data_IF_724226693121
#
_entry.id   IF_724226693121
#
_cell.length_a   1.000
_cell.length_b   1.000
_cell.length_c   1.000
_cell.angle_alpha   90.00
_cell.angle_beta   90.00
_cell.angle_gamma   90.00
#
_symmetry.space_group_name_H-M   'P 1'
#
loop_
_entity.id
_entity.type
_entity.pdbx_description
1 polymer ?
#
# COMPACT_ATOMS: atom_id res chain seq x y z
N UNK A 1 19.66 -1.17 -2.10
CA UNK A 1 18.31 -1.71 -2.26
C UNK A 1 18.43 -3.20 -2.56
N UNK A 2 17.37 -3.82 -1.68
CA UNK A 2 17.10 -5.51 -1.99
C UNK A 2 16.39 -5.42 -2.83
N UNK A 3 16.23 -6.40 -3.65
CA UNK A 3 15.28 -6.49 -4.86
C UNK A 3 14.79 -8.68 -4.52
N UNK A 4 13.59 -8.58 -4.11
CA UNK A 4 12.89 -9.99 -4.22
C UNK A 4 12.12 -9.91 -5.01
N UNK A 5 12.14 -11.36 -5.91
CA UNK A 5 11.42 -12.06 -6.82
C UNK A 5 10.62 -12.98 -5.36
N UNK A 6 9.46 -13.40 -5.40
CA UNK A 6 8.98 -14.49 -4.81
C UNK A 6 7.30 -14.94 -5.67
N UNK A 7 7.23 -16.65 -5.43
CA UNK A 7 6.38 -16.99 -5.98
C UNK A 7 5.38 -16.46 -5.54
N UNK A 8 3.83 -16.31 -6.27
CA UNK A 8 1.87 -16.19 -5.91
C UNK A 8 2.02 -16.30 -4.61
N UNK A 9 2.14 -17.95 -3.94
CA UNK A 9 1.54 -18.04 -2.28
C UNK A 9 2.97 -17.30 -1.73
N UNK A 10 4.04 -17.06 -1.86
CA UNK A 10 4.72 -16.00 -0.92
C UNK A 10 4.58 -14.66 -0.84
N UNK A 11 4.27 -14.30 -2.14
CA UNK A 11 4.05 -12.82 -2.06
C UNK A 11 2.84 -12.16 -1.09
N UNK A 12 1.63 -13.52 -0.87
CA UNK A 12 1.11 -12.89 0.18
C UNK A 12 1.17 -12.90 2.03
N UNK A 13 1.88 -14.25 1.62
CA UNK A 13 2.38 -14.30 3.10
C UNK A 13 3.57 -13.47 3.43
N UNK A 14 4.14 -12.73 2.75
CA UNK A 14 5.78 -11.18 2.69
C UNK A 14 4.87 -9.91 2.75
N UNK A 15 3.60 -9.83 2.03
CA UNK A 15 2.99 -8.45 2.04
C UNK A 15 2.30 -8.35 3.32
N UNK A 16 1.80 -9.52 3.44
CA UNK A 16 0.88 -10.14 5.08
C UNK A 16 1.60 -9.30 6.23
N UNK A 17 3.00 -9.92 6.34
CA UNK A 17 3.96 -10.33 7.64
C UNK A 17 4.66 -8.18 7.58
N UNK A 18 4.78 -7.40 6.09
CA UNK A 18 4.98 -5.99 5.93
C UNK A 18 3.85 -4.93 6.81
N UNK A 19 2.69 -5.85 6.32
CA UNK A 19 1.34 -4.65 6.71
C UNK A 19 1.53 -5.27 8.38
N UNK A 20 1.72 -6.20 9.13
CA UNK A 20 1.45 -6.57 10.26
C UNK A 20 2.81 -5.65 11.15
N UNK A 21 3.67 -5.56 10.41
CA UNK A 21 4.46 -4.64 11.08
C UNK A 21 4.53 -3.30 11.28
N UNK A 22 3.46 -2.46 10.37
CA UNK A 22 2.98 -0.97 10.96
C UNK A 22 2.36 -1.07 11.86
N UNK A 23 3.13 -0.27 12.89
CA UNK A 23 2.96 0.47 14.43
C UNK A 23 2.21 1.48 14.09
N UNK A 24 2.04 2.68 13.35
CA UNK A 24 1.48 3.67 12.84
C UNK A 24 0.98 4.51 12.02
N UNK A 25 1.47 3.72 10.96
CA UNK A 25 1.00 4.31 9.70
C UNK A 25 1.51 3.40 8.38
N UNK A 26 0.78 3.31 7.32
CA UNK A 26 0.99 2.57 6.16
C UNK A 26 0.45 3.72 5.04
N UNK A 27 1.54 3.93 4.40
CA UNK A 27 1.07 4.83 2.84
C UNK A 27 1.27 3.95 1.71
N UNK A 28 0.49 3.81 0.49
CA UNK A 28 0.37 3.38 -0.46
C UNK A 28 0.37 3.95 -1.39
N UNK A 29 1.09 3.90 -2.07
CA UNK A 29 0.86 4.73 -3.75
C UNK A 29 0.48 3.48 -4.80
N UNK A 30 -0.15 3.25 -5.65
CA UNK A 30 -0.60 2.42 -6.01
C UNK A 30 -2.37 3.03 -7.16
N UNK A 31 -2.49 2.99 -8.13
CA UNK A 31 -3.67 3.70 -8.91
C UNK A 31 -4.41 2.31 -9.52
N UNK A 32 -4.36 1.49 -8.84
CA UNK A 32 -5.07 0.23 -9.42
C UNK A 32 -5.31 -0.76 -7.89
N UNK A 33 -6.23 -0.04 -7.57
CA UNK A 33 -7.11 -0.43 -6.54
C UNK A 33 -8.48 -0.96 -6.28
N UNK A 34 -8.33 -2.14 -5.37
CA UNK A 34 -9.69 -2.64 -5.58
C UNK A 34 -10.11 -3.66 -4.17
N UNK A 35 -11.16 -4.52 -3.96
CA UNK A 35 -11.92 -5.02 -2.72
C UNK A 35 -10.27 -6.00 -1.82
N UNK A 36 -9.61 -6.65 -3.12
CA UNK A 36 -8.79 -7.75 -2.75
C UNK A 36 -7.52 -6.84 -1.89
N UNK A 37 -7.01 -5.57 -2.31
CA UNK A 37 -6.33 -4.59 -1.47
C UNK A 37 -6.73 -4.17 -0.57
N UNK A 38 -7.34 -3.72 -0.27
CA UNK A 38 -8.32 -3.79 1.23
C UNK A 38 -8.35 -4.64 1.92
N UNK A 39 -8.60 -6.25 1.66
CA UNK A 39 -8.69 -7.05 2.29
C UNK A 39 -7.24 -7.24 2.74
N UNK A 40 -6.21 -7.41 1.93
CA UNK A 40 -4.89 -7.09 2.97
C UNK A 40 -4.68 -6.48 3.48
N UNK A 41 -5.28 -5.00 3.31
CA UNK A 41 -4.64 -4.05 4.39
C UNK A 41 -5.45 -3.90 5.53
N UNK A 42 -6.57 -4.70 6.05
CA UNK A 42 -7.01 -5.48 7.02
C UNK A 42 -6.11 -5.97 7.86
N UNK A 43 -5.40 -6.63 7.32
CA UNK A 43 -4.77 -7.09 8.56
C UNK A 43 -3.69 -6.40 9.27
N UNK A 44 -3.96 -5.17 9.02
CA UNK A 44 -3.27 -3.88 9.95
C UNK A 44 -3.64 -4.32 11.64
N UNK A 45 -2.52 -3.91 12.45
CA UNK A 45 -2.85 -3.62 13.22
C UNK A 45 -4.06 -2.47 13.97
N UNK A 46 -4.66 -2.61 14.67
CA UNK A 46 -5.04 -1.84 15.59
C UNK A 46 -4.80 -0.25 15.22
N UNK A 47 -5.58 0.37 15.10
CA UNK A 47 -5.23 1.42 15.64
C UNK A 47 -3.64 2.30 14.49
N UNK A 48 -3.57 1.60 13.48
CA UNK A 48 -2.86 2.31 11.81
C UNK A 48 -3.29 2.42 11.25
N UNK A 49 -2.79 3.57 11.31
CA UNK A 49 -3.67 4.57 9.46
C UNK A 49 -2.95 4.28 8.54
N UNK A 50 -3.98 3.90 7.62
CA UNK A 50 -3.86 3.55 6.00
C UNK A 50 -4.14 5.10 5.37
N UNK A 51 -3.21 5.63 4.25
CA UNK A 51 -3.24 6.14 3.58
C UNK A 51 -2.93 5.39 2.22
N UNK A 52 -4.20 5.78 0.92
CA UNK A 52 -3.61 5.14 0.28
C UNK A 52 -3.58 6.71 -1.18
N UNK A 53 -2.42 6.59 -2.09
CA UNK A 53 -2.35 7.67 -2.74
C UNK A 53 -2.74 7.39 -4.10
N UNK A 54 -3.90 7.31 -5.14
CA UNK A 54 -4.30 6.68 -6.32
C UNK A 54 -4.82 8.38 -7.29
N UNK A 55 -4.54 7.94 -8.97
CA UNK A 55 -4.96 9.11 -9.44
C UNK A 55 -6.23 9.45 -9.67
N UNK A 56 -7.00 7.85 -9.60
CA UNK A 56 -8.17 8.21 -9.72
C UNK A 56 -9.35 7.71 -8.36
N UNK A 57 -10.27 8.15 -8.16
CA UNK A 57 -11.18 7.78 -7.28
C UNK A 57 -12.14 7.18 -7.82
N UNK A 58 -12.77 6.06 -8.13
CA UNK A 58 -14.15 5.52 -8.40
C UNK A 58 -14.61 5.44 -7.23
N UNK A 59 -16.35 5.64 -7.67
CA UNK A 59 -17.38 5.76 -6.66
C UNK A 59 -17.34 4.24 -5.67
N UNK A 60 -16.75 3.82 -6.74
CA UNK A 60 -16.84 2.19 -6.15
C UNK A 60 -15.89 1.87 -4.80
N UNK A 61 -15.19 2.42 -4.84
CA UNK A 61 -13.54 2.65 -4.05
C UNK A 61 -14.26 3.14 -3.22
N UNK A 62 -14.85 4.50 -3.67
CA UNK A 62 -15.60 5.19 -1.75
C UNK A 62 -15.98 4.35 -1.70
N UNK A 63 -17.16 3.66 -1.64
CA UNK A 63 -17.84 2.40 -1.04
C UNK A 63 -17.46 1.96 -0.44
N UNK A 64 -16.27 0.83 -1.04
CA UNK A 64 -15.26 -0.32 -0.25
C UNK A 64 -15.10 0.41 0.74
N UNK A 65 -14.10 1.94 0.86
CA UNK A 65 -13.43 2.05 1.75
C UNK A 65 -14.48 2.72 2.74
N UNK A 66 -15.96 3.13 2.51
CA UNK A 66 -16.69 3.32 3.50
C UNK A 66 -16.88 2.01 4.68
N UNK A 67 -16.63 0.75 4.09
CA UNK A 67 -17.23 -0.25 4.64
C UNK A 67 -15.91 -1.00 5.17
N UNK A 68 -15.17 -0.87 4.74
CA UNK A 68 -13.62 -0.79 5.32
C UNK A 68 -13.57 -0.22 7.16
N UNK A 69 -13.85 1.29 6.63
CA UNK A 69 -13.78 2.26 7.92
C UNK A 69 -15.48 1.77 8.96
N UNK A 70 -16.07 1.05 8.28
CA UNK A 70 -16.98 0.64 9.10
C UNK A 70 -16.37 -0.15 10.15
N UNK A 71 -15.58 -1.41 9.58
CA UNK A 71 -15.17 -2.62 10.00
C UNK A 71 -13.54 -2.22 10.91
N UNK A 72 -12.51 -1.84 10.41
CA UNK A 72 -11.38 -1.33 10.57
C UNK A 72 -11.08 0.18 11.14
N UNK A 73 -11.74 0.79 10.16
CA UNK A 73 -11.60 2.14 10.38
C UNK A 73 -10.28 2.51 9.84
N UNK A 74 -9.92 4.15 10.30
CA UNK A 74 -8.54 5.03 9.88
C UNK A 74 -7.92 4.50 8.38
N UNK A 75 -8.90 4.35 7.35
CA UNK A 75 -8.03 4.29 6.14
C UNK A 75 -8.84 5.59 5.23
N UNK A 76 -7.76 6.30 4.48
CA UNK A 76 -7.81 7.53 3.97
C UNK A 76 -7.75 7.48 2.52
N UNK A 77 -8.51 7.63 1.04
CA UNK A 77 -8.01 7.62 -0.15
C UNK A 77 -7.68 9.31 -0.73
N UNK A 78 -6.70 9.44 -1.43
CA UNK A 78 -6.56 10.87 -1.38
C UNK A 78 -6.08 11.22 -2.74
N UNK A 79 -5.80 11.54 -3.59
CA UNK A 79 -6.30 11.86 -4.96
C UNK A 79 -5.08 12.12 -5.51
N UNK A 80 -4.29 11.62 -6.23
CA UNK A 80 -2.53 12.02 -6.13
C UNK A 80 -1.91 11.47 -7.54
N UNK A 81 -2.19 12.25 -8.96
CA UNK A 81 -1.12 11.78 -9.94
C UNK A 81 0.04 11.66 -10.22
N UNK A 82 0.63 12.24 -9.44
CA UNK A 82 2.13 12.73 -9.59
C UNK A 82 2.95 11.31 -9.91
N UNK A 83 2.28 10.51 -8.86
CA UNK A 83 2.93 9.00 -9.23
C UNK A 83 2.73 7.91 -10.25
N UNK A 84 4.21 7.70 -11.22
CA UNK A 84 3.89 6.78 -12.03
C UNK A 84 4.66 5.06 -11.36
N UNK A 85 5.45 5.27 -9.93
CA UNK A 85 5.88 4.02 -9.59
C UNK A 85 4.79 3.96 -8.39
N UNK A 86 4.53 2.72 -8.29
CA UNK A 86 4.53 2.00 -6.78
C UNK A 86 4.97 2.04 -5.27
N UNK A 87 4.44 2.52 -4.46
CA UNK A 87 5.33 2.62 -3.14
C UNK A 87 4.52 2.08 -2.07
N UNK A 88 5.34 1.20 -0.95
CA UNK A 88 4.25 1.14 0.38
C UNK A 88 5.13 1.04 1.34
N UNK A 89 4.65 2.52 2.10
CA UNK A 89 5.44 3.00 3.28
C UNK A 89 4.95 2.72 4.59
N UNK A 90 5.63 2.09 5.31
CA UNK A 90 5.95 1.47 6.81
C UNK A 90 6.08 2.51 7.34
N UNK A 91 5.27 2.87 8.62
CA UNK A 91 5.33 3.81 9.46
C UNK A 91 6.87 4.95 9.32
N UNK A 92 6.45 5.34 7.95
CA UNK A 92 7.17 6.70 7.79
C UNK A 92 9.26 6.23 7.74
N UNK A 93 9.09 5.17 7.85
CA UNK A 93 10.42 4.79 7.88
C UNK A 93 10.87 3.94 7.25
N UNK A 94 10.12 2.94 6.42
CA UNK A 94 10.48 1.66 5.58
C UNK A 94 9.58 2.38 4.42
N UNK A 95 10.33 2.04 3.09
CA UNK A 95 10.01 2.20 1.99
C UNK A 95 10.31 1.11 0.84
N UNK A 96 9.14 -0.12 -0.06
CA UNK A 96 8.63 -0.45 -0.56
C UNK A 96 8.93 -0.29 -1.97
N UNK A 97 9.39 -0.71 -3.22
CA UNK A 97 9.00 -0.12 -4.10
C UNK A 97 8.60 -1.12 -5.16
N UNK A 98 7.40 -1.46 -5.44
CA UNK A 98 6.39 -2.59 -6.19
C UNK A 98 6.42 -3.11 -7.31
N UNK A 99 6.80 -3.85 -7.92
CA UNK A 99 7.43 -4.08 -9.35
C UNK A 99 5.82 -4.30 -10.31
N UNK A 100 4.66 -4.86 -8.97
CA UNK A 100 3.19 -4.85 -9.66
C UNK A 100 2.00 -4.16 -9.02
N UNK A 101 1.32 -4.08 -9.18
CA UNK A 101 -0.12 -3.36 -7.88
C UNK A 101 -0.37 -4.41 -7.28
N UNK A 102 -0.69 -4.15 -5.98
CA UNK A 102 -0.88 -5.31 -4.49
C UNK A 102 -2.48 -5.78 -5.32
N UNK A 103 -2.97 -5.24 -5.96
CA UNK A 103 -4.61 -6.26 -6.60
C UNK A 103 -3.99 -7.09 -7.45
N UNK A 104 -2.54 -7.58 -8.40
CA UNK A 104 -2.31 -8.35 -8.83
C UNK A 104 -1.74 -9.29 -7.97
N UNK A 105 -1.70 -9.20 -6.83
CA UNK A 105 -1.19 -9.90 -5.68
C UNK A 105 -1.85 -11.61 -6.00
N UNK A 106 -0.47 -12.73 -6.08
CA UNK A 106 -1.47 -13.87 -6.76
C UNK A 106 -1.46 -13.85 -8.29
N UNK A 107 -1.16 -13.37 -8.93
CA UNK A 107 -1.62 -13.59 -10.01
C UNK A 107 -0.98 -13.61 -11.11
N UNK A 108 0.38 -13.11 -10.47
CA UNK A 108 1.83 -13.09 -11.60
C UNK A 108 2.96 -12.88 -10.57
N UNK A 109 3.90 -13.13 -11.14
CA UNK A 109 5.35 -12.94 -10.57
C UNK A 109 5.10 -11.26 -10.08
N UNK A 110 5.44 -11.21 -8.32
CA UNK A 110 6.00 -10.13 -7.89
C UNK A 110 7.15 -10.00 -7.42
N UNK A 111 7.38 -8.77 -7.46
CA UNK A 111 9.19 -8.50 -7.45
C UNK A 111 8.53 -7.36 -6.21
N UNK A 112 9.56 -6.94 -5.13
CA UNK A 112 9.56 -5.75 -4.74
C UNK A 112 10.98 -5.39 -3.97
N UNK A 113 11.48 -4.13 -3.93
CA UNK A 113 12.70 -3.64 -3.58
C UNK A 113 12.67 -2.78 -2.24
N UNK A 114 12.87 -3.67 -0.73
CA UNK A 114 13.53 -2.34 -0.06
C UNK A 114 14.44 -1.01 -0.26
N UNK A 115 13.66 0.04 -0.26
CA UNK A 115 14.60 1.10 -0.71
C UNK A 115 15.58 1.42 0.54
N UNK A 116 16.87 2.12 0.60
CA UNK A 116 17.85 2.32 1.25
C UNK A 116 17.90 4.14 1.23
N UNK A 117 16.78 4.72 1.37
CA UNK A 117 16.44 6.22 1.04
C UNK A 117 15.53 6.58 2.01
N UNK A 118 15.90 7.78 2.38
CA UNK A 118 14.69 8.47 3.40
C UNK A 118 13.24 8.88 2.76
N UNK A 119 12.49 8.28 3.40
CA UNK A 119 10.89 8.18 2.71
C UNK A 119 10.80 9.71 2.49
N UNK A 120 11.41 10.60 3.24
CA UNK A 120 10.68 12.00 3.36
C UNK A 120 11.31 12.56 1.91
N UNK A 121 12.12 12.03 0.64
CA UNK A 121 12.26 11.97 -0.41
C UNK A 121 10.81 11.86 -1.37
N UNK A 122 9.99 10.73 -0.99
CA UNK A 122 8.96 10.83 -1.71
C UNK A 122 7.50 11.33 -0.66
N UNK A 123 7.77 11.34 0.21
CA UNK A 123 6.59 11.67 1.39
C UNK A 123 6.71 13.24 1.29
N UNK A 124 8.12 13.98 0.97
CA UNK A 124 7.97 15.59 0.84
C UNK A 124 7.52 15.95 -0.36
N UNK A 125 7.10 15.15 -1.83
CA UNK A 125 6.18 15.44 -3.04
C UNK A 125 4.98 15.94 -2.98
N UNK A 126 4.61 15.45 -1.84
CA UNK A 126 2.96 15.04 -1.59
C UNK A 126 2.65 16.75 -1.05
N UNK A 127 3.36 17.69 -1.20
CA UNK A 127 3.09 19.16 -0.54
C UNK A 127 3.42 19.97 -1.38
N UNK A 128 4.32 19.37 -2.63
CA UNK A 128 4.45 20.22 -4.14
C UNK A 128 3.31 20.57 -4.53
#
# INVERSE_FOLDING_TARGET
MFFFEVELFDAHVLISKIIKSANQSIFLFDNYIDETVLTQLSKKNKGVTVKIYIKNISRQLQLDVEKFNTQYGSLQVIEFGKSHDRFLIIDQTAIYHLGASLKDLGKKWFAFSKLLIDPALILGKLDS
#
